data_IF_875288497479
#
_entry.id   IF_875288497479
#
_cell.length_a   1.000
_cell.length_b   1.000
_cell.length_c   1.000
_cell.angle_alpha   90.00
_cell.angle_beta   90.00
_cell.angle_gamma   90.00
#
_symmetry.space_group_name_H-M   'P 1'
#
loop_
_entity.id
_entity.type
_entity.pdbx_description
1 polymer ?
#
# COMPACT_ATOMS: atom_id res chain seq x y z
N UNK A 1 15.78 8.98 3.12
CA UNK A 1 15.83 7.74 3.99
C UNK A 1 16.98 8.00 5.02
N UNK A 2 18.04 7.84 5.01
CA UNK A 2 19.42 7.60 6.20
C UNK A 2 18.99 8.69 6.70
N UNK A 3 18.38 9.85 6.52
CA UNK A 3 18.08 10.92 7.27
C UNK A 3 17.29 11.57 8.53
N UNK A 4 16.40 9.98 8.09
CA UNK A 4 15.17 9.37 9.18
C UNK A 4 15.59 8.41 10.19
N UNK A 5 16.93 7.93 10.33
CA UNK A 5 17.43 7.11 11.32
C UNK A 5 17.90 8.22 12.47
N UNK A 6 17.92 7.91 13.63
CA UNK A 6 18.54 8.58 14.95
C UNK A 6 19.76 9.06 14.51
N UNK A 7 20.01 10.09 15.42
CA UNK A 7 21.35 10.79 15.14
C UNK A 7 22.29 9.46 15.57
N UNK A 8 22.27 9.07 16.74
CA UNK A 8 23.15 7.96 17.64
C UNK A 8 23.43 7.18 16.48
N UNK A 9 22.43 6.40 15.55
CA UNK A 9 22.80 5.44 14.82
C UNK A 9 24.02 5.95 14.00
N UNK A 10 24.83 6.39 14.01
CA UNK A 10 25.80 6.91 13.04
C UNK A 10 27.22 6.83 14.34
N UNK A 11 27.54 6.94 15.15
CA UNK A 11 27.92 7.11 16.59
C UNK A 11 28.33 5.93 17.29
N UNK A 12 27.38 4.77 17.19
CA UNK A 12 27.77 3.77 17.88
C UNK A 12 28.57 2.81 17.23
N UNK A 13 29.77 2.23 17.44
CA UNK A 13 30.34 1.25 16.66
C UNK A 13 30.05 -0.14 16.65
N UNK A 14 29.25 -0.15 17.32
CA UNK A 14 29.06 -1.75 18.00
C UNK A 14 27.54 -1.96 16.89
N UNK A 15 27.13 -1.37 16.85
CA UNK A 15 25.63 -1.29 15.55
C UNK A 15 25.93 -2.21 14.57
N UNK A 16 25.13 -2.73 14.33
CA UNK A 16 24.89 -3.48 13.03
C UNK A 16 24.42 -2.84 11.84
N UNK A 17 24.15 -3.23 10.87
CA UNK A 17 23.60 -2.84 9.44
C UNK A 17 23.69 -3.75 8.35
N UNK A 18 21.91 -4.01 8.14
CA UNK A 18 22.12 -5.00 6.95
C UNK A 18 21.35 -4.38 6.01
N UNK A 19 21.37 -4.84 4.57
CA UNK A 19 20.79 -4.16 3.46
C UNK A 19 20.19 -5.42 2.82
N UNK A 20 19.11 -6.00 3.07
CA UNK A 20 18.70 -7.72 2.39
C UNK A 20 18.50 -7.61 0.91
N UNK A 21 19.12 -6.85 0.20
CA UNK A 21 18.61 -7.18 -1.69
C UNK A 21 20.07 -5.78 -1.84
N UNK A 22 20.93 -5.72 -1.45
CA UNK A 22 21.89 -4.33 -1.11
C UNK A 22 22.38 -4.07 -2.95
N UNK A 23 22.05 -4.85 -3.91
CA UNK A 23 22.42 -4.82 -5.34
C UNK A 23 23.74 -4.14 -5.46
N UNK A 24 24.28 -2.82 -6.46
CA UNK A 24 25.57 -2.69 -6.53
C UNK A 24 26.35 -1.77 -5.03
N UNK A 25 25.44 -2.13 -3.93
CA UNK A 25 25.80 -1.51 -2.41
C UNK A 25 25.21 0.32 -2.50
N UNK A 26 24.67 0.51 -3.24
CA UNK A 26 24.71 2.24 -3.44
C UNK A 26 23.95 2.53 -2.10
N UNK A 27 23.06 1.76 -1.31
CA UNK A 27 22.73 2.35 0.51
C UNK A 27 23.93 2.24 1.11
N UNK A 28 24.52 1.34 1.34
CA UNK A 28 26.05 0.68 2.25
C UNK A 28 27.23 1.70 1.72
N UNK A 29 27.10 2.32 0.55
CA UNK A 29 28.41 3.35 0.48
C UNK A 29 27.62 4.41 1.07
N UNK A 30 26.39 4.68 1.52
CA UNK A 30 26.13 5.85 1.96
C UNK A 30 26.20 5.52 3.82
N UNK A 31 26.03 4.96 3.87
CA UNK A 31 25.98 4.70 5.58
C UNK A 31 27.10 4.25 5.97
N UNK A 32 28.46 3.89 5.02
CA UNK A 32 29.54 3.66 5.20
C UNK A 32 29.85 4.61 5.20
N UNK A 33 29.77 5.80 4.50
CA UNK A 33 30.62 7.61 4.41
C UNK A 33 29.74 8.31 5.86
N UNK A 34 28.62 7.78 6.19
CA UNK A 34 28.06 8.70 7.57
C UNK A 34 28.38 7.92 8.80
N UNK A 35 28.89 6.15 8.71
CA UNK A 35 29.80 5.72 9.99
C UNK A 35 31.50 6.34 9.79
N UNK A 36 32.11 6.62 8.93
CA UNK A 36 33.27 7.66 8.36
C UNK A 36 33.00 8.71 9.69
N UNK A 37 32.30 9.61 9.14
CA UNK A 37 31.93 10.69 9.80
C UNK A 37 31.81 10.23 11.43
N UNK A 38 30.68 9.53 11.55
CA UNK A 38 29.49 9.72 13.22
C UNK A 38 31.16 9.14 14.39
N UNK A 39 31.89 8.22 13.54
CA UNK A 39 33.01 7.60 14.65
C UNK A 39 34.21 8.02 14.69
N UNK A 40 34.21 8.94 14.07
CA UNK A 40 35.74 9.91 14.66
C UNK A 40 36.19 10.05 15.63
N UNK A 41 35.53 9.99 16.68
CA UNK A 41 36.09 9.95 18.25
C UNK A 41 36.16 8.74 18.50
N UNK A 42 35.60 7.80 18.22
CA UNK A 42 35.69 6.32 18.92
C UNK A 42 36.76 6.06 17.92
N UNK A 43 37.38 6.57 16.88
CA UNK A 43 38.62 5.43 16.05
C UNK A 43 38.83 6.58 15.16
N UNK A 44 40.16 7.51 15.87
CA UNK A 44 40.56 8.67 14.82
C UNK A 44 41.53 8.07 13.61
N UNK A 45 41.99 6.85 13.86
CA UNK A 45 42.32 6.87 12.34
C UNK A 45 41.82 6.24 11.30
N UNK A 46 41.77 6.62 10.55
CA UNK A 46 40.74 6.28 9.28
C UNK A 46 40.39 4.95 8.34
N UNK A 47 42.38 4.53 8.58
CA UNK A 47 42.17 2.91 8.52
C UNK A 47 41.83 1.99 8.85
N UNK A 48 42.08 2.51 9.95
CA UNK A 48 41.38 1.31 11.62
C UNK A 48 39.65 1.17 11.37
N UNK A 49 39.45 2.94 11.54
CA UNK A 49 37.72 3.24 11.38
C UNK A 49 37.13 2.17 9.99
N UNK A 50 37.66 2.77 8.62
CA UNK A 50 37.16 2.33 7.46
C UNK A 50 36.73 0.68 8.04
N UNK A 51 38.48 -0.56 8.12
CA UNK A 51 37.87 -1.80 8.64
C UNK A 51 36.88 -2.31 9.34
N UNK A 52 37.11 -1.65 10.44
CA UNK A 52 36.24 -1.79 11.11
C UNK A 52 34.66 -1.87 11.09
N UNK A 53 34.72 -0.53 10.11
CA UNK A 53 32.70 -0.16 9.77
C UNK A 53 32.61 -1.73 8.62
N UNK A 54 33.88 -1.82 7.57
CA UNK A 54 34.15 -2.89 6.59
C UNK A 54 33.14 -4.21 7.55
N UNK A 55 34.05 -4.86 8.32
CA UNK A 55 33.97 -6.00 8.73
C UNK A 55 33.06 -6.70 9.59
N UNK A 56 32.84 -5.32 10.56
CA UNK A 56 31.89 -5.87 11.47
C UNK A 56 30.56 -5.25 11.53
N UNK A 57 30.66 -3.83 11.21
CA UNK A 57 28.69 -3.29 11.25
C UNK A 57 28.06 -3.48 9.71
N UNK A 58 29.07 -3.46 8.30
CA UNK A 58 28.28 -3.58 7.19
C UNK A 58 28.11 -5.14 7.20
N UNK A 59 26.63 -5.94 6.83
CA UNK A 59 25.94 -6.85 6.15
C UNK A 59 25.22 -6.50 5.25
N UNK A 60 25.27 -7.35 4.37
CA UNK A 60 24.89 -7.12 2.49
C UNK A 60 24.29 -8.38 2.46
N UNK A 61 23.53 -8.60 1.37
CA UNK A 61 22.44 -9.64 0.55
C UNK A 61 22.41 -9.59 -0.42
N UNK A 62 22.92 -10.27 -1.91
CA UNK A 62 22.86 -10.13 -2.95
C UNK A 62 22.36 -11.06 -4.02
N UNK A 63 21.67 -11.57 -4.23
CA UNK A 63 20.96 -12.82 -5.41
C UNK A 63 22.21 -12.75 -6.70
N UNK A 64 22.38 -11.41 -7.48
CA UNK A 64 22.90 -11.19 -8.41
C UNK A 64 24.81 -11.33 -8.48
N UNK A 65 25.42 -12.41 -8.37
CA UNK A 65 26.77 -12.52 -9.03
C UNK A 65 27.37 -11.36 -9.03
N UNK A 66 27.05 -10.82 -9.90
CA UNK A 66 27.68 -9.78 -10.87
C UNK A 66 27.81 -8.38 -10.13
N UNK A 67 26.65 -8.04 -9.52
CA UNK A 67 26.62 -7.09 -8.27
C UNK A 67 27.00 -7.70 -6.91
N UNK A 68 27.59 -8.90 -6.31
CA UNK A 68 28.29 -9.26 -5.68
C UNK A 68 29.72 -8.62 -5.90
N UNK A 69 30.41 -8.95 -6.77
CA UNK A 69 31.48 -9.05 -7.59
C UNK A 69 31.67 -7.24 -7.06
N UNK A 70 30.70 -6.54 -7.66
CA UNK A 70 30.63 -5.18 -7.80
C UNK A 70 31.27 -4.57 -6.27
N UNK A 71 29.76 -4.99 -4.99
CA UNK A 71 30.19 -4.98 -4.11
C UNK A 71 31.79 -5.28 -3.17
N UNK A 72 31.85 -6.32 -3.71
CA UNK A 72 33.40 -6.93 -3.16
C UNK A 72 34.55 -6.02 -3.32
N UNK A 73 34.91 -5.42 -4.89
CA UNK A 73 35.34 -4.07 -5.46
C UNK A 73 35.52 -3.29 -5.09
N UNK A 74 34.22 -2.73 -4.18
CA UNK A 74 33.87 -1.27 -3.64
C UNK A 74 34.38 -1.69 -1.97
N UNK A 75 33.75 -2.46 -1.46
CA UNK A 75 34.00 -2.84 0.09
C UNK A 75 35.54 -3.42 0.51
N UNK A 76 36.10 -4.36 -0.45
CA UNK A 76 36.60 -4.98 -0.59
C UNK A 76 36.13 -6.92 -0.23
N UNK A 77 37.32 -7.97 0.04
CA UNK A 77 37.31 -8.89 -0.29
C UNK A 77 36.81 -9.36 1.65
N UNK A 78 37.00 -8.72 2.50
CA UNK A 78 36.87 -9.28 3.95
C UNK A 78 34.98 -8.37 4.14
N UNK A 79 34.86 -7.89 3.72
CA UNK A 79 33.33 -7.49 3.85
C UNK A 79 32.14 -8.36 3.94
N UNK A 80 31.25 -8.51 4.94
CA UNK A 80 30.37 -9.52 5.09
C UNK A 80 28.98 -9.42 4.27
N UNK A 81 28.98 -9.99 2.82
CA UNK A 81 28.17 -10.34 2.14
C UNK A 81 28.11 -11.69 1.63
N UNK A 82 26.68 -11.74 2.05
CA UNK A 82 26.04 -12.93 1.34
C UNK A 82 25.82 -12.68 -0.25
N UNK A 83 26.47 -13.98 -1.06
CA UNK A 83 26.12 -13.62 -2.55
C UNK A 83 24.71 -14.99 -2.56
N UNK A 84 23.47 -14.42 -2.14
CA UNK A 84 22.52 -15.74 -2.37
C UNK A 84 21.05 -15.25 -2.11
N UNK A 85 20.08 -15.94 -1.90
CA UNK A 85 18.70 -15.20 -1.79
C UNK A 85 18.52 -15.33 -0.10
N UNK A 86 17.96 -13.72 0.29
CA UNK A 86 17.74 -13.16 1.39
C UNK A 86 16.62 -14.19 2.01
N UNK A 87 15.77 -14.68 1.40
CA UNK A 87 14.33 -15.58 1.93
C UNK A 87 14.99 -16.99 1.93
N UNK A 88 15.85 -17.63 1.60
CA UNK A 88 16.52 -18.70 1.64
C UNK A 88 17.50 -18.58 3.34
N UNK A 89 18.09 -20.11 3.04
CA UNK A 89 18.53 -20.21 4.58
C UNK A 89 20.53 -19.44 4.59
N UNK A 90 20.34 -18.53 5.54
CA UNK A 90 21.28 -17.63 6.07
C UNK A 90 22.27 -18.23 6.60
N UNK A 91 22.31 -19.81 6.75
CA UNK A 91 23.53 -20.48 7.69
C UNK A 91 24.78 -20.63 6.97
N UNK A 92 25.00 -18.80 6.88
CA UNK A 92 26.79 -18.14 6.45
C UNK A 92 27.38 -18.03 7.36
N UNK A 93 28.80 -18.33 7.67
CA UNK A 93 29.63 -17.94 8.63
C UNK A 93 29.56 -16.46 9.02
N UNK A 94 28.89 -15.93 10.41
CA UNK A 94 28.90 -14.26 10.31
C UNK A 94 27.58 -13.92 10.29
N UNK A 95 26.56 -14.63 9.76
CA UNK A 95 24.96 -14.23 10.31
C UNK A 95 24.03 -15.16 10.29
N UNK A 96 24.44 -16.24 11.22
CA UNK A 96 24.23 -17.10 11.79
C UNK A 96 23.96 -16.78 13.76
N UNK A 97 22.59 -16.25 14.11
CA UNK A 97 22.29 -15.71 15.21
C UNK A 97 22.36 -14.33 15.64
N UNK A 98 22.65 -13.81 14.35
CA UNK A 98 22.72 -12.35 14.42
C UNK A 98 21.26 -11.39 14.03
N UNK A 99 21.29 -10.57 15.22
CA UNK A 99 20.29 -9.34 14.96
C UNK A 99 20.93 -7.70 14.49
N UNK A 100 19.99 -7.35 13.99
CA UNK A 100 20.24 -5.90 13.41
C UNK A 100 19.89 -4.99 14.12
N UNK A 101 20.60 -3.77 14.69
CA UNK A 101 20.34 -2.55 14.81
C UNK A 101 19.31 -1.43 13.34
N UNK A 102 19.83 -1.78 12.74
CA UNK A 102 19.73 -1.00 11.69
C UNK A 102 19.27 -1.78 10.42
N UNK A 103 18.41 -1.90 9.76
CA UNK A 103 18.17 -2.08 8.73
C UNK A 103 17.76 -1.02 7.08
N UNK A 104 18.15 -1.18 6.17
CA UNK A 104 17.91 -0.01 4.89
C UNK A 104 18.33 -1.32 4.27
N UNK A 105 17.09 -0.44 2.52
CA UNK A 105 16.91 -1.35 1.30
C UNK A 105 15.99 -0.90 0.16
N UNK A 106 16.37 -0.92 -0.46
CA UNK A 106 14.81 -1.37 -2.00
C UNK A 106 14.57 -2.49 -2.16
N UNK A 107 13.84 -3.60 -1.89
CA UNK A 107 13.93 -4.87 -2.18
C UNK A 107 13.28 -4.96 -3.25
N UNK A 108 12.99 -5.98 -3.92
CA UNK A 108 12.76 -6.38 -5.37
C UNK A 108 10.85 -6.64 -5.01
N UNK A 109 10.40 -5.89 -5.80
CA UNK A 109 9.01 -5.70 -5.57
C UNK A 109 8.05 -6.95 -6.04
N UNK A 110 8.40 -8.20 -7.22
CA UNK A 110 7.79 -8.93 -7.30
C UNK A 110 9.11 -9.78 -7.72
N UNK A 111 8.65 -11.21 -7.66
CA UNK A 111 9.28 -12.43 -8.29
C UNK A 111 9.07 -12.89 -9.55
N UNK A 112 10.15 -12.73 -10.15
CA UNK A 112 10.50 -12.91 -11.65
C UNK A 112 9.89 -14.34 -11.77
N UNK A 113 9.94 -15.15 -10.96
CA UNK A 113 9.80 -16.47 -11.13
C UNK A 113 8.19 -16.93 -11.13
N UNK A 114 7.62 -16.26 -11.87
CA UNK A 114 6.13 -17.24 -11.99
C UNK A 114 5.72 -17.54 -13.25
N UNK A 115 7.04 -18.29 -14.25
CA UNK A 115 6.79 -18.28 -15.50
C UNK A 115 7.64 -19.92 -15.56
N UNK A 116 6.37 -20.96 -15.63
CA UNK A 116 6.96 -22.20 -15.78
C UNK A 116 7.60 -22.57 -16.76
N UNK A 117 8.82 -23.60 -17.02
CA UNK A 117 9.14 -23.75 -18.08
C UNK A 117 8.58 -23.82 -19.96
N UNK A 118 7.14 -23.75 -19.69
CA UNK A 118 6.75 -23.94 -20.69
C UNK A 118 5.99 -22.24 -21.16
N UNK A 119 6.05 -21.15 -20.31
CA UNK A 119 5.60 -19.93 -20.41
C UNK A 119 4.49 -19.22 -19.89
N UNK A 120 4.02 -20.47 -19.40
CA UNK A 120 2.67 -20.30 -18.33
C UNK A 120 2.96 -19.93 -17.14
N UNK A 121 2.08 -18.91 -16.67
CA UNK A 121 1.78 -18.39 -15.09
C UNK A 121 2.05 -19.51 -14.32
N UNK A 122 2.59 -20.28 -13.28
CA UNK A 122 2.28 -20.79 -12.25
C UNK A 122 1.42 -19.84 -11.45
N UNK A 123 0.09 -20.73 -11.10
CA UNK A 123 -0.70 -20.36 -10.39
C UNK A 123 -0.78 -18.99 -9.47
N UNK A 124 -2.13 -18.14 -9.86
CA UNK A 124 -2.26 -17.32 -9.06
C UNK A 124 -1.75 -16.33 -8.53
N UNK A 125 -1.38 -15.22 -8.82
CA UNK A 125 -0.84 -14.19 -7.96
C UNK A 125 0.77 -14.06 -8.17
N UNK A 126 1.11 -12.98 -8.38
CA UNK A 126 2.63 -12.75 -8.32
C UNK A 126 2.33 -12.65 -6.85
N UNK A 127 3.64 -12.97 -6.42
CA UNK A 127 4.39 -13.26 -5.10
C UNK A 127 4.85 -11.94 -4.46
N UNK A 128 4.23 -10.90 -3.44
CA UNK A 128 4.80 -9.79 -3.24
C UNK A 128 6.20 -10.04 -2.79
N UNK A 129 6.97 -9.91 -3.74
CA UNK A 129 8.39 -10.48 -2.57
C UNK A 129 8.61 -9.49 -1.85
N UNK A 130 8.52 -8.62 -1.63
CA UNK A 130 8.53 -7.22 -0.74
C UNK A 130 8.04 -7.51 0.65
N UNK A 131 7.11 -8.07 0.85
CA UNK A 131 6.30 -8.09 1.88
C UNK A 131 6.97 -9.52 2.64
N UNK A 132 7.41 -10.33 1.47
CA UNK A 132 8.61 -11.55 2.41
C UNK A 132 9.99 -11.15 3.01
N UNK A 133 10.16 -10.52 2.10
CA UNK A 133 12.02 -10.02 2.84
C UNK A 133 11.15 -8.61 3.88
N UNK A 134 10.59 -8.09 3.96
CA UNK A 134 10.19 -7.01 5.04
C UNK A 134 10.11 -7.80 6.21
N UNK A 135 9.10 -9.06 5.86
CA UNK A 135 8.77 -10.27 7.63
C UNK A 135 9.90 -10.49 7.72
N UNK A 136 10.83 -11.29 6.89
CA UNK A 136 11.83 -11.64 7.43
C UNK A 136 13.39 -10.90 7.41
N UNK A 137 12.95 -9.58 7.41
CA UNK A 137 13.80 -8.34 7.77
C UNK A 137 13.36 -7.93 9.81
N UNK A 138 12.31 -7.80 9.54
CA UNK A 138 11.82 -7.75 10.86
C UNK A 138 11.99 -8.47 11.78
N UNK A 139 12.35 -9.94 11.33
CA UNK A 139 12.32 -10.63 12.30
C UNK A 139 14.04 -10.76 12.79
N UNK A 140 14.80 -10.75 12.07
CA UNK A 140 16.36 -10.03 12.32
C UNK A 140 16.40 -8.60 12.98
N UNK A 141 15.29 -7.85 13.25
CA UNK A 141 15.70 -6.54 13.42
C UNK A 141 15.48 -6.61 15.32
N UNK A 142 16.50 -5.70 16.21
CA UNK A 142 16.41 -5.82 17.15
C UNK A 142 15.49 -5.08 17.83
N UNK A 143 14.77 -5.71 18.92
CA UNK A 143 14.03 -5.12 19.66
C UNK A 143 14.93 -3.39 19.92
N UNK A 144 13.72 -2.48 19.67
CA UNK A 144 14.32 -0.75 19.93
C UNK A 144 15.60 -0.67 18.31
N UNK A 145 15.06 -1.62 17.54
CA UNK A 145 15.98 -1.24 16.27
C UNK A 145 15.36 -0.56 15.36
N UNK A 146 15.94 -0.12 14.14
CA UNK A 146 15.13 0.47 13.19
C UNK A 146 15.53 0.13 11.51
N UNK A 147 13.82 0.32 10.75
CA UNK A 147 13.97 -0.45 9.61
C UNK A 147 13.73 0.54 8.76
N UNK A 148 14.57 0.98 7.66
CA UNK A 148 13.51 1.65 6.43
C UNK A 148 13.92 1.22 5.33
N UNK A 149 12.41 1.00 4.21
CA UNK A 149 12.57 0.72 2.91
C UNK A 149 11.52 1.40 2.20
N UNK A 150 11.85 1.29 0.89
CA UNK A 150 11.05 1.70 -0.43
C UNK A 150 10.31 0.36 -0.76
N UNK A 151 9.23 0.50 -0.68
CA UNK A 151 8.11 -0.56 -1.22
C UNK A 151 7.11 -0.32 -1.82
N UNK A 152 6.19 -0.79 -2.33
CA UNK A 152 4.77 -0.84 -2.57
C UNK A 152 4.20 -0.07 -1.73
N UNK A 153 3.66 1.11 -2.32
CA UNK A 153 2.59 1.93 -1.03
C UNK A 153 1.49 0.84 -0.79
N UNK A 154 1.35 -0.24 -1.55
CA UNK A 154 0.12 -1.34 -0.88
C UNK A 154 0.42 -1.98 0.29
N UNK A 155 1.26 -1.90 1.10
CA UNK A 155 1.96 -2.22 2.39
C UNK A 155 1.21 -1.21 3.46
N UNK A 156 1.10 -0.19 2.91
CA UNK A 156 0.27 0.40 4.31
C UNK A 156 -1.28 0.71 4.06
N UNK A 157 -2.02 -0.21 2.85
CA UNK A 157 -3.08 -0.26 2.51
C UNK A 157 -4.26 -0.51 3.78
N UNK A 158 -3.92 -1.16 4.41
CA UNK A 158 -4.78 -2.00 5.48
C UNK A 158 -5.54 -2.92 5.18
N UNK A 159 -5.60 -4.10 4.72
CA UNK A 159 -5.89 -5.40 4.22
C UNK A 159 -5.64 -6.71 5.01
N UNK A 160 -5.32 -6.49 6.50
CA UNK A 160 -5.01 -7.61 7.27
C UNK A 160 -3.79 -8.57 6.44
N UNK A 161 -2.80 -8.45 5.80
CA UNK A 161 -1.87 -8.80 5.91
C UNK A 161 -0.73 -8.43 7.03
N UNK A 162 -0.36 -9.95 6.98
CA UNK A 162 1.03 -9.67 8.31
C UNK A 162 1.68 -8.67 8.18
N UNK A 163 2.22 -8.05 6.95
CA UNK A 163 3.17 -7.22 7.11
C UNK A 163 2.40 -5.87 7.63
N UNK A 164 1.23 -6.08 6.97
CA UNK A 164 -0.11 -4.33 7.95
C UNK A 164 0.45 -4.53 9.15
N UNK A 165 -0.02 -6.26 9.75
CA UNK A 165 -0.20 -6.25 10.91
C UNK A 165 1.26 -5.66 12.29
N UNK A 166 2.41 -5.87 11.40
CA UNK A 166 3.47 -5.93 12.25
C UNK A 166 3.66 -4.27 11.79
N UNK A 167 3.29 -3.58 11.02
CA UNK A 167 3.35 -2.17 10.81
C UNK A 167 2.24 -1.63 11.88
N UNK A 168 1.09 -1.93 12.23
CA UNK A 168 0.50 -1.17 13.33
C UNK A 168 0.76 -1.53 14.85
N UNK A 169 1.71 -2.49 14.77
CA UNK A 169 1.86 -2.80 16.07
C UNK A 169 3.41 -2.57 16.16
N UNK A 170 4.21 -1.64 15.34
CA UNK A 170 5.64 -1.46 16.08
C UNK A 170 5.25 0.28 15.59
N UNK A 171 6.32 1.07 16.08
CA UNK A 171 6.15 2.88 15.86
C UNK A 171 6.68 3.00 14.35
N UNK A 172 5.98 4.01 13.64
CA UNK A 172 5.74 4.30 12.41
C UNK A 172 6.58 6.09 12.86
N UNK A 173 7.33 6.42 12.55
CA UNK A 173 7.19 8.08 12.67
C UNK A 173 7.41 8.52 11.73
N UNK A 174 7.65 7.76 10.14
CA UNK A 174 7.69 8.62 8.98
C UNK A 174 7.13 7.53 8.03
N UNK A 175 6.36 8.44 7.23
CA UNK A 175 6.18 7.52 5.77
C UNK A 175 5.96 7.97 4.90
N UNK A 176 6.70 8.54 3.86
CA UNK A 176 6.68 9.39 2.85
C UNK A 176 5.64 8.79 1.43
N UNK A 177 4.39 9.22 0.98
CA UNK A 177 3.38 8.61 -0.21
C UNK A 177 3.87 9.25 -1.46
N UNK A 178 4.82 10.18 -1.56
CA UNK A 178 4.92 11.20 -2.22
C UNK A 178 5.00 10.72 -3.68
N UNK A 179 4.14 11.27 -4.81
CA UNK A 179 4.51 10.66 -6.43
C UNK A 179 6.04 11.01 -6.81
N UNK A 180 6.44 11.94 -6.35
CA UNK A 180 7.54 12.32 -6.92
C UNK A 180 8.79 10.91 -6.60
N UNK A 181 8.85 10.24 -5.81
CA UNK A 181 9.26 8.79 -5.86
C UNK A 181 9.15 7.92 -6.75
N UNK A 182 8.14 8.12 -7.42
CA UNK A 182 7.96 7.48 -8.74
C UNK A 182 8.61 7.83 -10.03
N UNK A 183 9.46 9.46 -9.88
CA UNK A 183 10.30 9.49 -11.26
C UNK A 183 11.77 8.86 -10.69
N UNK A 184 12.16 8.09 -9.58
CA UNK A 184 13.76 7.38 -9.17
C UNK A 184 13.35 6.04 -10.05
N UNK A 185 11.60 5.64 -10.31
CA UNK A 185 11.59 4.16 -11.11
C UNK A 185 10.66 4.38 -12.54
N UNK A 186 11.40 5.02 -13.43
CA UNK A 186 11.17 4.96 -14.44
C UNK A 186 10.19 3.07 -15.15
N UNK A 187 9.04 3.32 -15.17
CA UNK A 187 8.62 2.12 -16.02
C UNK A 187 7.45 0.97 -14.73
N UNK A 188 7.65 1.70 -13.61
CA UNK A 188 7.22 1.21 -12.68
C UNK A 188 5.60 1.39 -12.65
N UNK A 189 4.48 0.76 -13.19
CA UNK A 189 3.14 0.76 -12.55
C UNK A 189 2.87 1.06 -11.15
N UNK A 190 3.35 0.36 -10.25
CA UNK A 190 2.85 0.93 -8.84
C UNK A 190 3.44 1.98 -8.24
N UNK A 191 2.45 2.79 -7.03
CA UNK A 191 3.35 3.74 -6.46
C UNK A 191 3.91 3.40 -5.25
N UNK A 192 5.56 3.91 -5.03
CA UNK A 192 6.08 3.87 -4.60
C UNK A 192 6.07 4.55 -2.96
N UNK A 193 6.23 3.95 -1.68
CA UNK A 193 6.60 4.53 -0.62
C UNK A 193 7.54 4.63 -0.29
N UNK A 194 8.27 5.04 0.92
CA UNK A 194 9.50 4.82 1.65
C UNK A 194 9.23 5.18 3.00
N UNK A 195 9.50 4.78 4.16
CA UNK A 195 9.28 4.54 5.78
C UNK A 195 10.11 4.40 6.23
N UNK A 196 10.14 5.18 8.05
CA UNK A 196 11.05 4.35 8.87
C UNK A 196 10.05 3.39 9.75
N UNK A 197 10.37 2.25 10.13
CA UNK A 197 9.91 1.49 11.36
C UNK A 197 10.98 1.49 12.64
N UNK A 198 10.43 1.73 13.63
CA UNK A 198 10.84 1.37 15.06
C UNK A 198 10.38 0.05 15.74
N UNK A 199 11.82 -0.80 15.75
CA UNK A 199 10.47 -1.88 17.02
C UNK A 199 10.54 -1.63 18.04
N UNK A 200 9.36 -1.07 18.47
CA UNK A 200 8.88 -0.51 19.28
C UNK A 200 6.91 -0.94 19.44
N UNK A 201 6.48 -1.04 20.64
CA UNK A 201 5.19 -1.05 20.85
C UNK A 201 4.41 0.01 19.87
N UNK A 202 3.43 0.10 18.99
CA UNK A 202 2.90 1.47 18.91
C UNK A 202 1.57 1.42 20.19
N UNK A 203 1.92 2.38 20.82
CA UNK A 203 1.48 3.00 21.91
C UNK A 203 0.61 4.32 21.83
N UNK A 204 0.26 4.38 20.60
CA UNK A 204 -0.60 5.60 20.33
C UNK A 204 0.24 6.64 19.13
N UNK A 205 1.44 6.40 19.36
CA UNK A 205 2.20 7.06 18.68
C UNK A 205 1.80 7.72 17.65
N UNK A 206 1.96 9.07 16.85
CA UNK A 206 1.99 9.69 16.05
C UNK A 206 3.06 9.09 14.89
N UNK A 207 2.21 8.92 13.91
CA UNK A 207 3.41 9.08 12.48
C UNK A 207 3.15 9.88 11.96
N UNK A 208 4.72 10.60 11.30
CA UNK A 208 4.63 11.48 9.96
C UNK A 208 3.98 11.17 8.54
N UNK A 209 2.76 11.54 7.86
CA UNK A 209 2.71 11.56 6.80
C UNK A 209 2.99 12.31 5.83
N UNK A 210 4.10 12.17 5.02
CA UNK A 210 3.78 12.99 3.99
C UNK A 210 3.52 12.72 2.53
N UNK A 211 2.59 13.77 2.00
CA UNK A 211 1.73 13.27 0.84
C UNK A 211 2.40 13.60 -0.20
N UNK A 212 1.31 13.84 -1.77
CA UNK A 212 1.56 14.33 -2.60
C UNK A 212 2.11 15.67 -2.90
N UNK A 213 1.47 16.87 -1.97
CA UNK A 213 1.81 17.77 -2.03
C UNK A 213 2.89 18.10 -1.29
N UNK A 214 3.71 17.50 -0.89
CA UNK A 214 4.91 17.37 0.23
C UNK A 214 4.64 18.64 1.17
N UNK A 215 3.41 17.98 2.13
CA UNK A 215 2.43 18.35 3.28
C UNK A 215 2.98 17.62 4.34
N UNK A 216 3.14 17.44 5.43
CA UNK A 216 3.68 16.65 6.55
C UNK A 216 2.13 16.78 7.23
N UNK A 217 1.47 15.66 8.06
CA UNK A 217 0.60 15.95 8.90
C UNK A 217 0.65 14.63 9.73
N UNK A 218 -0.08 14.93 11.21
CA UNK A 218 0.60 13.39 11.79
C UNK A 218 -1.01 12.54 12.14
N UNK A 219 -0.80 11.41 12.40
CA UNK A 219 -1.69 10.76 12.74
C UNK A 219 -1.52 9.43 13.71
N UNK A 220 -2.51 8.49 13.72
CA UNK A 220 -2.48 7.26 14.72
C UNK A 220 -2.56 6.86 13.49
N UNK A 221 -2.04 5.48 13.14
CA UNK A 221 -2.11 4.50 12.63
C UNK A 221 -3.19 3.23 13.34
N UNK A 222 -4.02 2.83 12.59
CA UNK A 222 -5.10 2.08 13.33
C UNK A 222 -5.18 0.69 12.38
N UNK A 223 -5.77 -0.24 13.46
CA UNK A 223 -6.22 -1.81 12.69
C UNK A 223 -7.58 -1.02 11.77
N UNK A 224 -7.44 -1.12 10.74
CA UNK A 224 -8.21 -1.09 9.95
C UNK A 224 -8.55 -1.78 8.84
N UNK A 225 -9.50 -2.18 8.00
CA UNK A 225 -9.72 -2.24 6.63
C UNK A 225 -8.94 -1.47 5.03
N UNK A 226 -9.22 -0.39 5.19
CA UNK A 226 -8.92 0.60 4.42
C UNK A 226 -8.15 1.45 4.93
N UNK A 227 -7.06 2.48 4.10
CA UNK A 227 -5.95 3.30 4.82
C UNK A 227 -5.96 4.82 3.12
N UNK A 228 -6.12 5.18 2.94
CA UNK A 228 -6.38 6.85 2.03
C UNK A 228 -4.80 6.85 1.41
N UNK A 229 -4.02 5.68 1.48
CA UNK A 229 -2.91 5.77 0.97
C UNK A 229 -2.54 6.47 -0.33
N UNK A 230 -2.94 6.98 -1.25
CA UNK A 230 -2.70 7.79 -2.42
C UNK A 230 -2.86 9.49 -2.25
N UNK A 231 -3.81 9.56 -1.22
CA UNK A 231 -3.85 11.22 -0.41
C UNK A 231 -4.65 10.95 0.54
N UNK A 232 -3.47 10.42 1.29
CA UNK A 232 -3.58 10.69 2.99
C UNK A 232 -3.46 12.06 3.39
N UNK A 233 -4.46 12.30 4.08
CA UNK A 233 -4.26 13.96 4.35
C UNK A 233 -5.97 14.26 5.53
N UNK A 234 -5.70 15.04 6.65
CA UNK A 234 -6.66 15.20 7.25
C UNK A 234 -8.33 15.06 6.92
N UNK A 235 -8.22 15.33 5.38
CA UNK A 235 -9.12 15.43 4.87
C UNK A 235 -9.89 14.06 4.72
N UNK A 236 -9.29 13.37 4.07
CA UNK A 236 -9.12 11.80 3.69
C UNK A 236 -9.45 11.39 5.01
N UNK A 237 -8.31 11.14 6.22
CA UNK A 237 -8.70 10.74 7.57
C UNK A 237 -10.27 10.78 8.09
N UNK A 238 -10.31 11.87 8.01
CA UNK A 238 -11.66 12.56 8.49
C UNK A 238 -12.98 11.51 8.07
N UNK A 239 -12.93 11.56 6.34
CA UNK A 239 -13.67 10.62 5.52
C UNK A 239 -13.64 9.31 5.58
N UNK A 240 -13.16 8.67 5.65
CA UNK A 240 -12.23 7.42 6.42
C UNK A 240 -13.43 7.23 7.39
N UNK A 241 -12.71 8.24 8.88
CA UNK A 241 -13.56 7.55 9.77
C UNK A 241 -15.19 7.87 9.66
N UNK A 242 -15.50 8.71 8.70
CA UNK A 242 -16.69 8.80 8.84
C UNK A 242 -17.84 7.57 7.92
N UNK A 243 -17.30 7.23 7.18
CA UNK A 243 -17.22 6.64 5.60
C UNK A 243 -17.00 4.54 6.00
N UNK A 244 -16.01 4.59 6.48
CA UNK A 244 -15.43 3.11 6.47
C UNK A 244 -15.76 3.22 7.76
N UNK A 245 -15.95 1.37 8.33
CA UNK A 245 -15.73 0.41 9.54
C UNK A 245 -15.73 -1.08 9.22
N UNK A 246 -15.49 -1.84 10.18
CA UNK A 246 -14.41 -2.98 9.91
C UNK A 246 -15.49 -3.46 9.67
N UNK A 247 -17.00 -3.89 10.38
CA UNK A 247 -17.82 -4.57 9.68
C UNK A 247 -18.14 -4.79 8.16
N UNK A 248 -17.87 -6.26 7.36
CA UNK A 248 -17.65 -5.93 5.92
C UNK A 248 -19.42 -6.32 5.22
N UNK A 249 -19.46 -5.51 4.60
CA UNK A 249 -20.94 -5.09 3.49
C UNK A 249 -21.07 -6.79 3.02
N UNK A 250 -22.04 -7.05 2.92
CA UNK A 250 -22.46 -8.17 1.82
C UNK A 250 -22.35 -7.61 0.32
N UNK A 251 -21.40 -7.40 -0.17
CA UNK A 251 -20.78 -6.73 -1.61
C UNK A 251 -20.54 -8.37 -2.26
N UNK A 252 -21.35 -7.98 -3.69
CA UNK A 252 -20.61 -9.43 -4.35
C UNK A 252 -20.02 -8.69 -5.70
N UNK A 253 -18.31 -9.59 -5.48
CA UNK A 253 -17.48 -8.99 -6.93
C UNK A 253 -17.59 -10.15 -7.97
N UNK A 254 -18.38 -9.76 -9.38
CA UNK A 254 -17.81 -10.50 -10.16
C UNK A 254 -16.43 -10.81 -10.53
N UNK A 255 -15.83 -11.50 -10.26
CA UNK A 255 -13.99 -12.15 -11.34
C UNK A 255 -14.86 -12.26 -12.22
N UNK A 256 -14.54 -11.65 -13.32
CA UNK A 256 -14.68 -12.30 -14.75
C UNK A 256 -14.15 -12.99 -15.42
N UNK A 257 -15.42 -14.02 -15.97
CA UNK A 257 -14.84 -14.78 -17.09
C UNK A 257 -14.79 -14.12 -18.49
N UNK A 258 -13.73 -15.15 -19.30
CA UNK A 258 -14.27 -14.29 -20.46
C UNK A 258 -15.02 -13.84 -21.04
N UNK A 259 -14.95 -12.64 -22.08
CA UNK A 259 -16.28 -12.17 -22.85
C UNK A 259 -16.73 -13.23 -24.03
N UNK A 260 -16.22 -14.24 -24.32
CA UNK A 260 -16.36 -15.17 -24.95
C UNK A 260 -17.61 -15.77 -24.63
N UNK A 261 -17.84 -15.65 -22.87
CA UNK A 261 -18.42 -16.69 -22.32
C UNK A 261 -20.28 -16.20 -22.04
N UNK A 262 -20.06 -14.60 -22.90
CA UNK A 262 -21.51 -13.99 -22.65
C UNK A 262 -21.95 -14.53 -23.74
N UNK A 263 -22.95 -15.51 -24.02
CA UNK A 263 -23.79 -15.68 -25.28
C UNK A 263 -25.31 -16.01 -24.89
N UNK A 264 -26.34 -14.89 -25.54
CA UNK A 264 -27.84 -15.78 -25.77
C UNK A 264 -28.26 -14.15 -25.37
N UNK A 265 -29.58 -14.10 -25.07
CA UNK A 265 -30.58 -13.60 -25.24
C UNK A 265 -31.25 -13.02 -23.74
N UNK A 266 -31.38 -14.19 -22.53
CA UNK A 266 -32.57 -14.55 -21.30
C UNK A 266 -31.93 -13.76 -20.68
N UNK A 267 -30.77 -13.12 -19.65
CA UNK A 267 -30.22 -12.38 -18.86
C UNK A 267 -29.33 -11.22 -19.56
N UNK A 268 -29.60 -10.13 -19.49
CA UNK A 268 -28.88 -8.73 -19.35
C UNK A 268 -27.76 -8.12 -18.21
N UNK A 269 -26.77 -8.32 -18.59
CA UNK A 269 -26.02 -7.74 -17.33
C UNK A 269 -25.15 -6.79 -17.50
N UNK A 270 -25.20 -5.98 -17.09
CA UNK A 270 -23.96 -4.54 -16.73
C UNK A 270 -22.30 -5.21 -17.25
N UNK A 271 -21.98 -4.93 -17.70
CA UNK A 271 -20.36 -5.13 -18.40
C UNK A 271 -19.60 -3.55 -17.97
N UNK A 272 -20.14 -2.83 -18.35
CA UNK A 272 -19.57 -0.99 -17.74
C UNK A 272 -21.14 -0.70 -17.53
N UNK A 273 -21.00 0.65 -17.19
CA UNK A 273 -22.20 1.50 -16.75
C UNK A 273 -22.80 2.22 -18.19
N UNK A 274 -22.10 1.59 -19.06
CA UNK A 274 -22.64 2.15 -20.58
C UNK A 274 -23.23 1.10 -21.80
N UNK A 275 -22.38 -0.10 -21.07
CA UNK A 275 -21.84 -1.12 -21.87
C UNK A 275 -22.93 -2.58 -21.64
N UNK A 276 -23.94 -3.48 -21.80
CA UNK A 276 -24.47 -4.37 -21.23
C UNK A 276 -24.14 -5.56 -22.28
N UNK A 277 -24.09 -6.57 -21.45
CA UNK A 277 -23.96 -8.03 -22.65
C UNK A 277 -24.94 -9.02 -22.11
N UNK A 278 -25.48 -10.07 -22.57
CA UNK A 278 -26.13 -11.07 -22.51
C UNK A 278 -25.65 -12.74 -22.75
N UNK A 279 -26.56 -13.55 -21.58
CA UNK A 279 -26.44 -14.13 -21.34
C UNK A 279 -26.99 -15.44 -21.55
N UNK A 280 -27.40 -16.37 -21.49
CA UNK A 280 -28.30 -17.92 -20.98
C UNK A 280 -27.86 -18.06 -20.11
N UNK A 281 -26.80 -17.69 -19.42
CA UNK A 281 -26.58 -18.52 -18.15
C UNK A 281 -26.00 -18.11 -16.65
N UNK A 282 -27.78 -18.47 -16.26
CA UNK A 282 -27.60 -17.49 -14.89
C UNK A 282 -27.02 -17.51 -13.66
N UNK A 283 -25.42 -17.88 -13.68
CA UNK A 283 -24.61 -17.87 -13.16
C UNK A 283 -23.45 -17.15 -13.62
N UNK A 284 -23.71 -16.13 -14.74
CA UNK A 284 -22.87 -15.35 -15.55
C UNK A 284 -23.90 -13.99 -15.38
N UNK A 285 -25.01 -13.98 -14.62
CA UNK A 285 -25.54 -12.95 -14.77
C UNK A 285 -26.35 -12.91 -13.18
N UNK A 286 -25.19 -12.72 -12.02
CA UNK A 286 -25.51 -12.40 -10.59
C UNK A 286 -26.38 -11.12 -10.56
N UNK A 287 -27.31 -11.04 -9.21
CA UNK A 287 -28.13 -10.11 -8.68
C UNK A 287 -29.17 -9.75 -9.54
N UNK A 288 -29.46 -10.87 -10.72
CA UNK A 288 -31.10 -10.71 -11.12
C UNK A 288 -31.82 -10.79 -9.95
N UNK A 289 -33.34 -9.72 -10.15
CA UNK A 289 -33.70 -9.78 -8.90
C UNK A 289 -33.48 -9.27 -7.61
N UNK A 290 -32.76 -8.65 -7.82
CA UNK A 290 -32.01 -7.60 -7.01
C UNK A 290 -31.81 -6.03 -7.50
N UNK A 291 -32.71 -4.94 -6.57
CA UNK A 291 -32.25 -3.64 -7.04
C UNK A 291 -30.89 -3.13 -6.42
N UNK A 292 -29.96 -2.77 -7.08
CA UNK A 292 -28.73 -2.36 -6.86
C UNK A 292 -27.88 -1.43 -7.70
N UNK A 293 -27.07 -0.71 -6.82
CA UNK A 293 -26.17 -0.16 -7.29
C UNK A 293 -24.88 -1.04 -8.08
N UNK A 294 -24.29 -0.78 -9.32
CA UNK A 294 -23.14 -1.37 -9.91
C UNK A 294 -21.92 -0.67 -10.08
N UNK A 295 -21.03 -0.62 -9.66
CA UNK A 295 -19.86 0.03 -9.81
C UNK A 295 -18.88 -0.56 -10.46
N UNK A 296 -18.35 -0.44 -11.57
CA UNK A 296 -17.12 -0.78 -12.60
C UNK A 296 -15.96 -0.58 -11.50
N UNK A 297 -15.20 -1.71 -11.48
CA UNK A 297 -13.86 -2.42 -10.86
C UNK A 297 -12.55 -1.50 -11.36
N UNK A 298 -13.06 -1.17 -12.80
CA UNK A 298 -12.00 -0.57 -13.98
C UNK A 298 -11.94 0.57 -14.20
N UNK A 299 -12.62 1.45 -13.68
CA UNK A 299 -13.01 2.64 -14.39
C UNK A 299 -11.88 3.67 -13.46
N UNK A 300 -11.30 4.73 -14.57
CA UNK A 300 -10.76 6.12 -14.36
C UNK A 300 -11.58 7.18 -13.19
N UNK A 301 -13.00 6.64 -13.93
CA UNK A 301 -13.91 8.17 -13.49
C UNK A 301 -14.82 7.28 -12.80
N UNK A 302 -14.74 6.49 -11.56
CA UNK A 302 -15.90 5.73 -10.63
C UNK A 302 -16.79 5.67 -11.55
N UNK A 303 -17.22 5.06 -12.45
CA UNK A 303 -18.74 5.55 -13.12
C UNK A 303 -19.51 4.02 -12.26
N UNK A 304 -20.78 4.32 -12.47
CA UNK A 304 -21.33 3.61 -11.45
C UNK A 304 -23.08 3.57 -12.61
N UNK A 305 -23.71 2.43 -12.15
CA UNK A 305 -25.31 2.35 -12.60
C UNK A 305 -26.07 2.28 -11.64
N UNK A 306 -27.48 2.80 -11.62
CA UNK A 306 -28.34 2.54 -10.23
C UNK A 306 -29.27 0.93 -11.54
N UNK A 307 -29.85 0.62 -10.86
CA UNK A 307 -30.77 -0.93 -11.40
C UNK A 307 -32.02 -0.68 -9.92
N UNK A 308 -32.95 0.29 -10.37
CA UNK A 308 -33.82 0.27 -9.74
C UNK A 308 -35.05 -0.97 -9.86
N UNK A 309 -34.84 -1.70 -10.95
CA UNK A 309 -35.70 -2.86 -12.02
C UNK A 309 -35.36 -3.67 -10.78
N UNK A 310 -34.05 -4.31 -10.51
CA UNK A 310 -33.71 -5.80 -10.50
C UNK A 310 -33.60 -6.19 -11.86
N UNK A 311 -33.70 -5.77 -12.53
CA UNK A 311 -33.83 -6.60 -14.50
C UNK A 311 -32.41 -7.19 -14.54
N UNK A 312 -31.34 -6.14 -14.58
CA UNK A 312 -30.23 -6.64 -14.52
C UNK A 312 -29.05 -7.69 -14.06
N UNK A 313 -28.50 -8.29 -14.59
CA UNK A 313 -27.04 -8.88 -13.78
C UNK A 313 -26.16 -8.50 -13.72
N UNK A 314 -24.85 -8.62 -13.08
CA UNK A 314 -23.71 -8.11 -12.94
C UNK A 314 -22.60 -8.42 -13.51
N UNK A 315 -21.94 -7.97 -14.72
CA UNK A 315 -20.71 -8.64 -15.49
C UNK A 315 -19.46 -8.75 -14.88
N UNK A 316 -18.52 -9.01 -15.32
CA UNK A 316 -17.07 -9.35 -14.88
C UNK A 316 -16.63 -8.16 -14.69
N UNK A 317 -15.78 -8.10 -13.64
CA UNK A 317 -14.67 -6.83 -13.06
C UNK A 317 -16.32 -5.50 -12.74
N UNK A 318 -17.24 -5.68 -12.28
CA UNK A 318 -17.64 -4.73 -11.20
C UNK A 318 -18.34 -5.53 -9.64
N UNK A 319 -18.31 -4.71 -9.51
CA UNK A 319 -19.25 -4.82 -7.73
C UNK A 319 -20.60 -4.38 -7.88
N UNK A 320 -21.59 -4.63 -6.73
CA UNK A 320 -22.38 -4.51 -6.82
C UNK A 320 -23.00 -3.75 -5.42
N UNK A 321 -23.45 -3.10 -4.68
CA UNK A 321 -24.15 -2.99 -3.18
C UNK A 321 -26.14 -3.26 -3.20
N UNK A 322 -26.51 -3.83 -3.44
CA UNK A 322 -27.56 -4.42 -2.64
C UNK A 322 -28.44 -3.10 -2.26
N UNK A 323 -29.88 -2.89 -2.31
CA UNK A 323 -30.62 -2.25 -1.68
C UNK A 323 -31.80 -2.65 -1.73
N UNK A 324 -33.25 -2.11 -0.83
CA UNK A 324 -34.18 -2.98 -0.47
C UNK A 324 -35.24 -1.97 -1.22
N UNK A 325 -34.86 -0.57 -0.46
CA UNK A 325 -36.07 0.24 -1.38
C UNK A 325 -35.48 1.33 -2.00
N UNK A 326 -36.20 1.97 -3.00
CA UNK A 326 -36.13 3.24 -3.72
C UNK A 326 -35.21 4.27 -3.00
N UNK A 327 -35.95 4.73 -1.86
CA UNK A 327 -35.49 5.89 -0.95
C UNK A 327 -33.62 5.22 -0.54
N UNK A 328 -33.37 4.07 -0.34
CA UNK A 328 -32.44 4.06 -0.28
C UNK A 328 -31.22 3.96 -1.12
N UNK A 329 -32.04 3.72 -2.49
CA UNK A 329 -30.93 3.27 -3.71
C UNK A 329 -30.80 5.54 -3.86
N UNK A 330 -31.97 6.06 -4.02
CA UNK A 330 -31.34 7.25 -4.02
C UNK A 330 -30.41 7.99 -3.06
N UNK A 331 -30.09 7.53 -1.83
CA UNK A 331 -29.64 8.07 -0.64
C UNK A 331 -28.07 7.66 -1.58
N UNK A 332 -28.18 6.42 -1.81
CA UNK A 332 -26.85 5.92 -2.20
C UNK A 332 -26.08 6.00 -3.10
N UNK A 333 -26.92 6.67 -4.42
CA UNK A 333 -26.67 7.47 -5.60
C UNK A 333 -26.29 8.74 -5.36
N UNK A 334 -26.55 9.75 -4.46
CA UNK A 334 -26.17 10.78 -4.23
C UNK A 334 -24.54 10.27 -3.74
N UNK A 335 -24.26 9.57 -2.88
CA UNK A 335 -23.15 9.51 -1.84
C UNK A 335 -22.05 9.02 -2.92
N UNK A 336 -22.70 8.03 -4.10
CA UNK A 336 -21.93 7.94 -5.20
C UNK A 336 -21.71 8.86 -5.86
N UNK A 337 -22.29 10.02 -5.98
CA UNK A 337 -22.11 10.93 -7.11
C UNK A 337 -21.20 12.25 -6.14
N UNK A 338 -21.19 12.29 -4.74
CA UNK A 338 -20.68 13.18 -3.72
C UNK A 338 -18.87 13.12 -4.06
N UNK A 339 -18.43 14.60 -3.66
CA UNK A 339 -16.96 14.36 -3.81
C UNK A 339 -16.18 13.92 -2.33
N UNK A 340 -17.55 13.51 -1.71
CA UNK A 340 -16.95 12.45 -0.72
C UNK A 340 -16.15 11.27 -1.46
N UNK A 341 -17.48 10.55 -1.84
CA UNK A 341 -17.00 9.66 -2.53
C UNK A 341 -15.84 9.79 -3.39
N UNK A 342 -15.81 10.38 -3.84
CA UNK A 342 -14.58 10.36 -5.20
C UNK A 342 -13.19 11.00 -4.75
N UNK A 343 -13.61 12.05 -3.78
CA UNK A 343 -12.22 12.18 -2.65
C UNK A 343 -11.72 10.45 -2.04
N UNK A 344 -12.36 9.48 -1.91
CA UNK A 344 -12.30 8.21 -0.37
C UNK A 344 -11.78 7.38 -1.96
N UNK A 345 -12.26 7.19 -2.69
CA UNK A 345 -12.04 6.12 -3.60
C UNK A 345 -10.91 6.29 -4.36
N UNK A 346 -10.45 7.82 -4.90
CA UNK A 346 -9.18 7.49 -5.29
C UNK A 346 -8.23 7.56 -4.59
N UNK A 347 -8.41 8.20 -3.46
CA UNK A 347 -7.30 7.83 -2.25
C UNK A 347 -7.40 6.62 -1.76
N UNK A 348 -7.70 5.66 -2.12
CA UNK A 348 -7.42 3.90 -1.56
C UNK A 348 -7.58 2.97 -2.76
N UNK A 349 -7.74 3.38 -4.06
CA UNK A 349 -7.13 2.84 -5.14
C UNK A 349 -5.75 2.21 -4.93
N UNK A 350 -5.52 0.70 -5.51
CA UNK A 350 -4.61 0.44 -5.51
C UNK A 350 -3.92 0.35 -6.59
N UNK A 351 -4.33 1.28 -7.79
CA UNK A 351 -3.09 0.87 -9.06
C UNK A 351 -3.93 2.21 -9.49
N UNK A 352 -3.52 2.71 -10.64
CA UNK A 352 -4.39 4.25 -11.26
C UNK A 352 -6.14 3.45 -11.94
N UNK A 353 -6.00 2.12 -12.03
CA UNK A 353 -7.22 1.86 -13.35
C UNK A 353 -8.17 1.01 -12.05
N UNK A 354 -7.97 0.82 -11.14
CA UNK A 354 -8.16 -0.42 -9.78
C UNK A 354 -9.06 0.37 -8.22
N UNK A 355 -10.37 0.34 -8.79
CA UNK A 355 -10.73 0.15 -7.08
C UNK A 355 -10.59 -0.80 -6.10
N UNK A 356 -10.50 -0.48 -4.80
CA UNK A 356 -10.11 -1.57 -4.31
C UNK A 356 -11.01 -1.88 -3.89
N UNK A 357 -11.58 -3.87 -3.63
CA UNK A 357 -12.83 -3.92 -3.10
C UNK A 357 -12.94 -3.55 -1.60
N UNK A 358 -11.87 -3.71 -0.98
CA UNK A 358 -11.89 -3.41 0.25
C UNK A 358 -12.86 -2.43 0.66
N UNK A 359 -12.34 -1.15 -0.35
CA UNK A 359 -13.53 0.12 0.12
C UNK A 359 -14.53 -0.18 0.14
N UNK A 360 -15.08 -1.08 -0.80
CA UNK A 360 -16.75 -0.40 -1.03
C UNK A 360 -17.17 -2.00 0.07
N UNK A 361 -16.50 -2.82 0.36
CA UNK A 361 -17.04 -3.90 1.19
C UNK A 361 -17.40 -3.27 2.70
N UNK A 362 -16.46 -2.24 3.12
CA UNK A 362 -16.01 -1.54 4.48
C UNK A 362 -16.81 -0.11 4.55
N UNK A 363 -17.62 0.16 3.35
CA UNK A 363 -18.17 1.33 3.11
C UNK A 363 -19.54 1.51 4.55
N UNK A 364 -19.73 2.38 5.29
CA UNK A 364 -20.81 2.30 6.00
C UNK A 364 -22.24 2.57 5.65
N UNK A 365 -22.66 1.60 4.88
CA UNK A 365 -23.74 1.62 4.13
C UNK A 365 -25.20 2.07 4.73
N UNK A 366 -25.10 1.55 5.87
CA UNK A 366 -26.50 2.27 7.18
C UNK A 366 -26.39 3.43 7.11
N UNK A 367 -25.10 4.03 7.79
CA UNK A 367 -25.18 5.53 8.05
C UNK A 367 -25.47 6.26 6.53
N UNK A 368 -25.02 6.03 5.39
CA UNK A 368 -24.75 6.19 3.92
C UNK A 368 -26.61 6.05 3.55
N UNK A 369 -27.42 5.56 3.57
CA UNK A 369 -28.39 4.99 3.73
C UNK A 369 -29.44 5.56 4.63
N UNK A 370 -29.11 5.34 5.86
CA UNK A 370 -29.87 6.12 6.65
C UNK A 370 -30.03 7.63 6.85
N UNK A 371 -29.27 8.68 6.08
CA UNK A 371 -28.75 9.63 6.22
C UNK A 371 -30.27 11.16 5.84
N UNK A 372 -30.52 11.34 6.56
CA UNK A 372 -31.82 12.34 6.36
C UNK A 372 -31.50 13.60 5.47
N UNK A 373 -32.01 13.87 4.20
CA UNK A 373 -31.60 14.75 3.70
C UNK A 373 -31.62 16.52 4.37
N UNK A 374 -30.62 17.07 4.79
CA UNK A 374 -31.23 18.29 4.97
C UNK A 374 -31.13 19.27 3.54
N UNK A 375 -32.03 19.28 3.00
CA UNK A 375 -32.51 20.17 2.36
C UNK A 375 -31.95 21.31 1.93
N UNK A 376 -31.02 21.72 1.79
CA UNK A 376 -31.16 23.30 1.51
C UNK A 376 -31.52 23.98 0.49
N UNK A 377 -32.91 24.15 1.43
CA UNK A 377 -34.15 24.93 1.15
C UNK A 377 -34.32 26.15 2.14
N UNK A 378 -33.16 27.00 2.42
CA UNK A 378 -33.27 28.37 2.94
C UNK A 378 -32.44 29.32 3.01
N UNK A 379 -32.26 29.72 1.52
CA UNK A 379 -31.20 30.44 1.20
C UNK A 379 -31.65 31.77 0.17
N UNK A 380 -33.12 31.39 -0.08
CA UNK A 380 -33.90 32.84 -0.60
C UNK A 380 -34.29 33.51 -0.20
N UNK A 381 -34.44 33.85 1.15
CA UNK A 381 -35.39 34.71 1.45
C UNK A 381 -34.53 35.76 2.69
N UNK A 382 -33.51 36.18 1.99
CA UNK A 382 -33.11 37.46 3.01
C UNK A 382 -32.01 38.38 2.27
N UNK A 383 -32.64 38.28 0.89
CA UNK A 383 -32.21 39.58 -0.22
C UNK A 383 -33.20 40.64 -0.94
N UNK A 384 -34.50 40.87 -0.08
CA UNK A 384 -35.79 41.93 -0.28
C UNK A 384 -36.32 42.47 0.61
N UNK A 385 -35.05 42.87 1.96
CA UNK A 385 -35.75 43.90 2.52
C UNK A 385 -34.63 44.76 3.29
N UNK A 386 -34.21 45.66 2.67
CA UNK A 386 -33.41 47.17 2.61
C UNK A 386 -33.18 47.74 1.30
N UNK A 387 -33.80 48.41 1.14
CA UNK A 387 -34.17 49.49 -0.19
C UNK A 387 -35.72 50.21 0.59
N UNK A 388 -35.42 51.46 1.32
CA UNK A 388 -37.00 52.04 1.84
C UNK A 388 -36.32 52.80 3.36
N UNK A 389 -35.64 53.74 3.24
CA UNK A 389 -35.30 55.42 3.92
C UNK A 389 -33.73 55.70 2.92
#
# INVERSE_FOLDING_TARGET
MLDLFPKGAWSNPMSKWLDPSTGTGFFMILVYKRLMDGLKKWEPNDKKRSKHIIEEMLYMVELNKKNCDICKSIFGANVRLICGDFLGDLNFPGFKDISFEYIVGNPPFQDDYGLSSKGNRINGGKSKLYERIFLKAYNLLKDGGYLSFVVPDNIFSGNGSDSYKVIIQNQIPFVSFNPSNQSFFPGIQQYICYFLLHKEANNSDLTIIENNDNKSFKITLKDRPVNPIRNWTAHTETLINKYVRNERNNVSYNRGKSLKSYKGNKYNVFYTPDKTLSTNNPKLAPGVGQKKSVICAISSDLAFKMDYSGKYGVGPNTFYIPFNTVSEGKKLERFLNSEDYKTLALATKTTRQYLKIAFIEHLNLTKIMASTVKTRKNIRHRKNKTRKY
#
